data_IF_032027371305
#
_entry.id   IF_032027371305
#
_cell.length_a   1.000
_cell.length_b   1.000
_cell.length_c   1.000
_cell.angle_alpha   90.00
_cell.angle_beta   90.00
_cell.angle_gamma   90.00
#
_symmetry.space_group_name_H-M   'P 1'
#
loop_
_entity.id
_entity.type
_entity.pdbx_description
1 polymer ?
#
# COMPACT_ATOMS: atom_id res chain seq x y z
N UNK A 1 18.81 -35.44 12.42
CA UNK A 1 18.51 -33.85 12.75
C UNK A 1 19.34 -33.11 12.16
N UNK A 2 18.34 -32.89 10.98
CA UNK A 2 18.98 -31.73 10.23
C UNK A 2 17.56 -30.65 9.70
N UNK A 3 17.01 -29.78 10.60
CA UNK A 3 16.00 -29.03 10.58
C UNK A 3 15.72 -28.12 8.73
N UNK A 4 14.44 -28.26 8.25
CA UNK A 4 14.34 -27.66 7.53
C UNK A 4 13.69 -26.42 7.25
N UNK A 5 14.55 -25.62 6.26
CA UNK A 5 14.46 -24.54 5.73
C UNK A 5 13.15 -24.03 5.90
N UNK A 6 12.41 -23.43 7.23
CA UNK A 6 11.01 -22.60 6.97
C UNK A 6 11.45 -20.92 7.46
N UNK A 7 12.90 -20.48 7.47
CA UNK A 7 13.13 -19.21 7.82
C UNK A 7 12.86 -18.24 6.65
N UNK A 8 12.66 -18.49 5.59
CA UNK A 8 12.74 -17.23 4.52
C UNK A 8 11.33 -17.04 4.46
N UNK A 9 10.09 -17.38 4.62
CA UNK A 9 8.47 -16.97 4.74
C UNK A 9 8.17 -16.34 6.03
N UNK A 10 8.49 -17.34 7.22
CA UNK A 10 8.43 -16.58 8.39
C UNK A 10 8.56 -15.38 8.32
N UNK A 11 9.98 -14.74 7.97
CA UNK A 11 11.08 -13.88 8.03
C UNK A 11 10.15 -12.66 7.28
N UNK A 12 9.57 -13.04 6.01
CA UNK A 12 8.61 -12.06 4.91
C UNK A 12 7.48 -11.71 5.84
N UNK A 13 6.76 -12.31 6.74
CA UNK A 13 5.67 -12.19 7.54
C UNK A 13 6.04 -11.38 8.56
N UNK A 14 7.14 -11.22 9.69
CA UNK A 14 7.40 -10.62 10.61
C UNK A 14 7.93 -9.20 9.94
N UNK A 15 8.12 -8.94 8.72
CA UNK A 15 8.92 -7.24 8.64
C UNK A 15 7.78 -6.95 7.59
N UNK A 16 6.95 -7.42 7.42
CA UNK A 16 5.81 -6.89 6.93
C UNK A 16 4.36 -6.34 7.87
N UNK A 17 4.56 -7.08 9.01
CA UNK A 17 4.20 -7.05 10.49
C UNK A 17 4.22 -5.54 10.93
N UNK A 18 5.47 -5.98 11.45
CA UNK A 18 6.24 -4.47 11.93
C UNK A 18 5.93 -3.24 11.02
N UNK A 19 5.81 -3.23 9.27
CA UNK A 19 5.92 -2.38 8.61
C UNK A 19 4.28 -1.75 8.99
N UNK A 20 3.00 -2.84 8.73
CA UNK A 20 1.86 -2.39 8.83
C UNK A 20 1.64 -1.79 10.09
N UNK A 21 2.21 -2.42 11.22
CA UNK A 21 1.60 -1.37 12.34
C UNK A 21 2.25 -0.19 12.78
N UNK A 22 3.88 -0.17 12.23
CA UNK A 22 4.11 1.43 12.26
C UNK A 22 3.42 1.76 11.16
N UNK A 23 2.82 2.16 10.24
CA UNK A 23 1.75 2.79 9.17
C UNK A 23 0.46 3.27 9.91
N UNK A 24 0.20 2.14 10.35
CA UNK A 24 -1.41 2.04 10.77
C UNK A 24 -1.61 3.01 12.37
N UNK A 25 -0.49 2.86 12.67
CA UNK A 25 -0.34 3.14 14.10
C UNK A 25 0.65 4.48 14.53
N UNK A 26 1.16 4.80 13.89
CA UNK A 26 2.18 5.93 14.04
C UNK A 26 3.30 5.50 14.95
N UNK A 27 3.70 4.39 15.19
CA UNK A 27 4.38 3.83 16.94
C UNK A 27 5.79 4.68 16.42
N UNK A 28 6.39 4.62 17.29
CA UNK A 28 7.52 4.64 17.81
C UNK A 28 8.27 3.89 17.34
N UNK A 29 10.09 3.87 16.87
CA UNK A 29 10.63 2.64 17.73
C UNK A 29 11.27 2.24 18.39
N UNK A 30 10.68 2.92 19.69
CA UNK A 30 10.62 1.98 20.69
C UNK A 30 9.50 1.37 21.43
N UNK A 31 8.32 1.75 20.44
CA UNK A 31 7.01 0.97 20.93
C UNK A 31 6.97 -0.10 19.76
N UNK A 32 7.70 0.03 18.60
CA UNK A 32 8.11 -1.17 17.98
C UNK A 32 8.87 -2.28 18.53
N UNK A 33 10.35 -1.77 19.14
CA UNK A 33 11.19 -2.96 19.78
C UNK A 33 10.50 -3.66 21.12
N UNK A 34 9.43 -2.39 21.91
CA UNK A 34 8.75 -3.45 22.56
C UNK A 34 8.04 -4.63 22.40
N UNK A 35 6.97 -4.18 21.35
CA UNK A 35 5.88 -5.54 21.06
C UNK A 35 6.33 -6.20 20.34
N UNK A 36 7.43 -6.01 19.26
CA UNK A 36 7.87 -7.00 18.62
C UNK A 36 9.33 -7.83 19.18
N UNK A 37 9.43 -7.12 19.99
CA UNK A 37 10.55 -7.82 21.11
C UNK A 37 11.60 -7.99 20.29
N UNK A 38 12.29 -7.13 19.63
CA UNK A 38 13.25 -6.92 18.16
C UNK A 38 13.96 -5.47 18.97
N UNK A 39 15.17 -5.46 18.49
CA UNK A 39 16.34 -4.30 18.39
C UNK A 39 15.92 -3.65 17.77
N UNK A 40 16.29 -2.25 17.58
CA UNK A 40 15.79 -0.93 16.66
C UNK A 40 16.76 -0.99 15.55
N UNK A 41 18.03 -1.69 15.11
CA UNK A 41 18.40 -2.26 13.86
C UNK A 41 17.52 -3.19 13.09
N UNK A 42 16.92 -3.82 14.03
CA UNK A 42 15.85 -4.94 13.53
C UNK A 42 14.49 -4.03 12.78
N UNK A 43 14.28 -3.63 13.73
CA UNK A 43 12.91 -2.72 13.56
C UNK A 43 13.24 -1.64 12.20
N UNK A 44 14.17 -0.84 12.08
CA UNK A 44 14.80 -0.09 11.23
C UNK A 44 14.98 -0.54 9.36
N UNK A 45 15.34 -1.99 9.85
CA UNK A 45 15.92 -3.01 8.39
C UNK A 45 14.52 -3.32 7.88
N UNK A 46 13.62 -3.80 8.97
CA UNK A 46 12.60 -4.19 8.77
C UNK A 46 11.26 -3.41 8.14
N UNK A 47 11.43 -2.41 8.50
CA UNK A 47 10.47 -1.20 8.08
C UNK A 47 11.20 -0.99 6.50
N UNK A 48 12.94 -0.90 6.21
CA UNK A 48 12.98 -0.26 5.22
C UNK A 48 13.13 -1.18 4.01
N UNK A 49 13.30 -2.28 4.51
CA UNK A 49 12.71 -3.34 3.20
C UNK A 49 11.97 -3.81 2.72
N UNK A 50 10.62 -3.50 3.49
CA UNK A 50 9.52 -3.33 2.61
C UNK A 50 8.57 -1.77 1.97
N UNK A 51 9.21 -0.95 2.44
CA UNK A 51 9.20 0.16 2.11
C UNK A 51 9.64 0.51 0.69
N UNK A 52 11.02 -0.19 0.58
CA UNK A 52 11.77 -0.74 -0.80
C UNK A 52 11.46 -1.16 -1.83
N UNK A 53 10.90 -2.77 -1.29
CA UNK A 53 9.82 -3.29 -2.20
C UNK A 53 8.74 -2.72 -2.74
N UNK A 54 7.85 -2.10 -1.66
CA UNK A 54 6.89 -1.30 -2.03
C UNK A 54 6.80 -0.39 -3.07
N UNK A 55 7.60 0.83 -2.85
CA UNK A 55 7.93 1.97 -3.35
C UNK A 55 8.85 0.95 -5.09
N UNK A 56 9.52 0.32 -4.89
CA UNK A 56 10.33 -0.18 -6.36
C UNK A 56 9.78 -1.45 -7.07
N UNK A 57 8.82 -2.35 -6.26
CA UNK A 57 8.76 -3.67 -6.96
C UNK A 57 7.10 -3.16 -7.24
N UNK A 58 6.70 -3.33 -6.03
CA UNK A 58 4.91 -3.64 -5.87
C UNK A 58 4.47 -2.25 -6.66
N UNK A 59 4.74 -1.26 -6.40
CA UNK A 59 4.20 -0.29 -6.89
C UNK A 59 3.94 -0.01 -8.34
N UNK A 60 5.19 0.12 -9.13
CA UNK A 60 5.76 0.16 -10.35
C UNK A 60 4.80 -1.45 -11.27
N UNK A 61 4.36 -2.26 -10.41
CA UNK A 61 3.78 -3.56 -10.90
C UNK A 61 2.10 -3.51 -10.75
N UNK A 62 1.46 -3.01 -9.74
CA UNK A 62 0.70 -3.06 -9.59
C UNK A 62 -0.36 -1.59 -9.21
N UNK A 63 0.55 -0.76 -9.39
CA UNK A 63 -0.07 1.02 -9.40
C UNK A 63 0.56 1.38 -10.73
N UNK A 64 -0.96 1.19 -11.41
CA UNK A 64 -1.16 2.09 -12.74
C UNK A 64 -2.00 3.56 -12.56
N UNK A 65 -0.82 4.73 -13.25
CA UNK A 65 -1.13 6.31 -13.28
C UNK A 65 -2.21 6.21 -13.94
N UNK A 66 -3.47 7.17 -13.85
CA UNK A 66 -4.50 7.46 -14.56
C UNK A 66 -3.74 8.26 -16.10
N UNK A 67 -4.19 8.64 -16.77
CA UNK A 67 -3.55 8.87 -17.88
C UNK A 67 -3.97 10.92 -17.89
N UNK A 68 -2.72 11.58 -18.52
CA UNK A 68 -2.29 12.81 -18.63
C UNK A 68 -3.77 13.64 -19.12
N UNK A 69 -4.63 13.20 -18.92
CA UNK A 69 -6.20 14.13 -19.18
C UNK A 69 -7.41 13.89 -18.45
N UNK A 70 -7.72 15.06 -18.27
CA UNK A 70 -9.04 15.58 -17.34
C UNK A 70 -9.74 14.66 -18.03
N UNK A 71 -10.96 14.30 -16.75
CA UNK A 71 -11.43 13.12 -17.22
C UNK A 71 -13.12 13.85 -18.04
N UNK A 72 -13.10 13.23 -18.66
CA UNK A 72 -14.29 13.70 -19.57
C UNK A 72 -15.74 13.93 -18.35
N UNK A 73 -15.97 13.55 -17.31
CA UNK A 73 -16.93 14.30 -16.32
C UNK A 73 -16.71 15.26 -15.86
N UNK A 74 -15.53 15.71 -15.73
CA UNK A 74 -14.76 17.18 -15.64
C UNK A 74 -15.19 18.05 -16.26
N UNK A 75 -14.88 18.08 -17.85
CA UNK A 75 -14.86 18.55 -18.95
C UNK A 75 -16.00 19.14 -19.07
N UNK A 76 -17.46 17.94 -18.71
CA UNK A 76 -18.44 18.27 -19.51
C UNK A 76 -19.32 19.13 -18.17
N UNK A 77 -18.79 19.23 -17.64
CA UNK A 77 -19.37 19.72 -15.98
C UNK A 77 -19.01 21.14 -15.71
N UNK A 78 -19.85 22.49 -15.93
CA UNK A 78 -19.42 24.00 -16.16
C UNK A 78 -19.16 24.24 -14.56
N UNK A 79 -19.59 23.69 -13.51
CA UNK A 79 -19.26 23.88 -12.21
C UNK A 79 -17.83 23.16 -11.64
N UNK A 80 -17.37 22.24 -12.81
CA UNK A 80 -16.28 21.75 -12.24
C UNK A 80 -14.92 22.53 -13.12
N UNK A 81 -15.16 22.32 -14.59
CA UNK A 81 -14.48 23.20 -15.22
C UNK A 81 -14.86 24.57 -15.65
N UNK A 82 -13.65 25.74 -15.11
CA UNK A 82 -12.36 25.23 -15.53
C UNK A 82 -11.54 25.14 -14.49
N UNK A 83 -11.81 25.06 -13.16
CA UNK A 83 -11.12 24.92 -11.86
C UNK A 83 -10.64 23.78 -11.68
N UNK A 84 -10.62 22.24 -12.48
CA UNK A 84 -10.12 20.87 -12.30
C UNK A 84 -9.64 21.30 -13.54
N UNK A 85 -9.22 21.71 -14.70
CA UNK A 85 -9.23 21.52 -16.06
C UNK A 85 -7.59 20.52 -16.35
N UNK A 86 -6.55 20.36 -14.94
CA UNK A 86 -5.69 19.59 -14.73
C UNK A 86 -5.49 18.71 -14.23
N UNK A 87 -6.72 18.20 -13.90
CA UNK A 87 -7.41 17.11 -12.56
C UNK A 87 -6.85 16.13 -12.89
N UNK A 88 -5.77 15.29 -12.39
CA UNK A 88 -5.04 14.37 -12.90
C UNK A 88 -5.57 12.67 -12.32
N UNK A 89 -6.72 13.03 -10.88
CA UNK A 89 -7.21 11.82 -9.93
C UNK A 89 -7.17 12.95 -9.16
N UNK A 90 -8.52 13.45 -8.22
CA UNK A 90 -8.91 13.38 -7.08
C UNK A 90 -10.71 13.71 -7.50
N UNK A 91 -11.40 12.50 -7.69
CA UNK A 91 -12.90 12.60 -7.82
C UNK A 91 -13.31 11.37 -7.30
N UNK A 92 -12.77 10.00 -8.03
CA UNK A 92 -12.76 9.05 -7.97
C UNK A 92 -11.82 8.19 -7.30
N UNK A 93 -11.56 7.21 -6.07
CA UNK A 93 -10.54 7.23 -5.82
C UNK A 93 -9.70 6.28 -6.29
N UNK A 94 -8.79 5.90 -5.59
CA UNK A 94 -8.22 3.97 -6.53
C UNK A 94 -8.85 3.26 -6.90
N UNK A 95 -9.32 3.09 -8.19
CA UNK A 95 -9.62 2.14 -8.41
C UNK A 95 -8.52 0.52 -8.51
N UNK A 96 -9.37 -0.35 -7.06
CA UNK A 96 -8.28 -1.19 -7.56
C UNK A 96 -9.21 -2.45 -8.02
N UNK A 97 -8.89 -3.14 -8.90
CA UNK A 97 -9.47 -4.14 -9.84
C UNK A 97 -9.33 -5.60 -8.65
N UNK A 98 -10.39 -5.65 -7.57
CA UNK A 98 -11.04 -6.69 -7.27
C UNK A 98 -11.65 -7.56 -7.83
N UNK A 99 -11.08 -8.94 -7.61
CA UNK A 99 -11.94 -9.85 -7.88
C UNK A 99 -12.55 -10.56 -6.90
N UNK A 100 -14.69 -10.42 -6.81
CA UNK A 100 -14.91 -10.81 -6.22
C UNK A 100 -15.90 -12.15 -6.90
N UNK A 101 -16.00 -13.34 -5.69
CA UNK A 101 -16.86 -14.03 -5.95
C UNK A 101 -18.32 -13.66 -6.29
N UNK A 102 -19.01 -14.43 -7.77
CA UNK A 102 -20.24 -13.99 -7.93
C UNK A 102 -21.62 -13.59 -6.20
N UNK A 103 -21.17 -14.31 -5.44
CA UNK A 103 -22.12 -14.73 -4.24
C UNK A 103 -21.58 -13.40 -3.09
N UNK A 104 -20.60 -12.97 -3.18
CA UNK A 104 -20.00 -11.58 -2.52
C UNK A 104 -20.36 -10.15 -3.04
N UNK A 105 -20.38 -9.55 -4.20
CA UNK A 105 -20.76 -8.60 -5.21
C UNK A 105 -22.27 -8.13 -4.74
N UNK A 106 -22.13 -7.26 -3.46
CA UNK A 106 -22.57 -6.49 -3.22
C UNK A 106 -23.19 -5.65 -4.34
N UNK A 107 -24.71 -5.72 -4.93
CA UNK A 107 -25.30 -4.35 -5.99
C UNK A 107 -24.83 -2.98 -4.83
N UNK A 108 -23.97 -2.50 -5.54
CA UNK A 108 -24.12 -1.10 -5.62
C UNK A 108 -25.01 0.24 -6.91
#
# INVERSE_FOLDING_TARGET
>A
MSGLSNSKYVMGKGKLGIFLYFVCTGATSQMLQERFQRSADRISKSVHTVLEWLVGTFYKKYVDLPLDQTPPEVKSNPKFYPYFCNCRGAIDGSHFCTWIAAEAAACY
#
